data_IF_519313954644
#
_entry.id   IF_519313954644
#
_cell.length_a   1.000
_cell.length_b   1.000
_cell.length_c   1.000
_cell.angle_alpha   90.00
_cell.angle_beta   90.00
_cell.angle_gamma   90.00
#
_symmetry.space_group_name_H-M   'P 1'
#
loop_
_entity.id
_entity.type
_entity.pdbx_description
1 polymer ?
#
# COMPACT_ATOMS: atom_id res chain seq x y z
N UNK A 1 -22.38 22.86 8.03
CA UNK A 1 -22.39 23.93 9.59
C UNK A 1 -20.82 23.76 9.84
N UNK A 2 -20.52 24.83 10.13
CA UNK A 2 -19.33 24.87 11.10
C UNK A 2 -19.27 24.83 12.70
N UNK A 3 -19.06 23.81 12.97
CA UNK A 3 -19.32 23.38 14.12
C UNK A 3 -18.26 23.41 14.97
N UNK A 4 -18.04 23.95 16.06
CA UNK A 4 -16.61 24.18 17.20
C UNK A 4 -16.01 22.82 17.24
N UNK A 5 -15.26 22.44 17.91
CA UNK A 5 -14.31 21.54 17.79
C UNK A 5 -14.62 20.29 18.29
N UNK A 6 -15.29 20.72 19.49
CA UNK A 6 -16.38 19.59 20.34
C UNK A 6 -17.78 19.25 19.34
N UNK A 7 -17.87 19.90 18.69
CA UNK A 7 -18.99 19.15 18.09
C UNK A 7 -18.49 18.04 16.32
N UNK A 8 -17.09 18.82 15.80
CA UNK A 8 -16.61 17.79 15.23
C UNK A 8 -16.17 16.45 16.08
N UNK A 9 -15.55 16.50 16.72
CA UNK A 9 -15.26 15.29 17.33
C UNK A 9 -16.79 14.31 18.00
N UNK A 10 -17.56 15.05 18.60
CA UNK A 10 -19.22 14.18 18.17
C UNK A 10 -19.53 13.77 17.43
N UNK A 11 -19.44 14.37 16.01
CA UNK A 11 -19.50 13.92 14.80
C UNK A 11 -18.91 12.61 14.22
N UNK A 12 -17.10 12.82 14.53
CA UNK A 12 -16.44 11.77 14.59
C UNK A 12 -16.86 10.91 15.33
N UNK A 13 -16.68 10.38 16.38
CA UNK A 13 -17.15 9.40 17.46
C UNK A 13 -18.75 8.38 16.99
N UNK A 14 -19.85 9.25 16.55
CA UNK A 14 -20.76 9.22 16.02
C UNK A 14 -20.70 8.01 14.37
N UNK A 15 -19.95 8.29 13.42
CA UNK A 15 -19.32 8.10 12.47
C UNK A 15 -18.48 7.43 12.58
N UNK A 16 -17.90 7.14 13.33
CA UNK A 16 -16.40 5.59 13.55
C UNK A 16 -17.55 4.65 14.35
N UNK A 17 -18.36 5.01 15.23
CA UNK A 17 -19.20 4.04 15.92
C UNK A 17 -20.31 3.25 14.51
N UNK A 18 -20.91 3.79 13.64
CA UNK A 18 -21.74 3.33 12.36
C UNK A 18 -21.00 2.58 11.75
N UNK A 19 -19.77 2.84 11.49
CA UNK A 19 -18.76 1.84 10.65
C UNK A 19 -18.07 0.77 11.28
N UNK A 20 -17.54 0.87 12.70
CA UNK A 20 -16.74 -0.02 13.99
C UNK A 20 -17.56 -1.40 13.56
N UNK A 21 -16.96 -2.65 12.91
CA UNK A 21 -17.77 -3.65 13.11
C UNK A 21 -18.47 -4.19 12.26
N UNK A 22 -19.10 -3.07 11.20
CA UNK A 22 -19.98 -3.20 10.55
C UNK A 22 -19.47 -3.60 9.14
N UNK A 23 -18.78 -3.18 9.02
CA UNK A 23 -17.84 -2.66 7.05
C UNK A 23 -17.19 -3.56 6.92
N UNK A 24 -17.36 -3.83 5.43
CA UNK A 24 -16.76 -4.99 4.77
C UNK A 24 -16.08 -4.13 4.00
N UNK A 25 -14.93 -4.40 3.21
CA UNK A 25 -13.94 -3.46 1.89
C UNK A 25 -14.24 -4.71 0.79
N UNK A 26 -14.56 -3.97 -0.37
CA UNK A 26 -14.70 -4.73 -1.58
C UNK A 26 -13.95 -3.92 -2.36
N UNK A 27 -13.30 -5.05 -3.55
CA UNK A 27 -12.68 -4.25 -4.79
C UNK A 27 -13.60 -3.57 -5.89
N UNK A 28 -12.89 -2.25 -5.77
CA UNK A 28 -13.41 -1.50 -7.47
C UNK A 28 -13.46 -2.20 -8.42
N UNK A 29 -13.96 -1.87 -9.39
CA UNK A 29 -13.47 -2.48 -10.61
C UNK A 29 -13.11 -1.36 -11.48
N UNK A 30 -12.39 -1.55 -12.60
CA UNK A 30 -11.10 -0.64 -13.22
C UNK A 30 -12.06 0.44 -13.80
N UNK A 31 -13.11 0.32 -14.76
CA UNK A 31 -14.40 1.51 -14.82
C UNK A 31 -14.08 2.20 -13.36
N UNK A 32 -14.42 1.92 -12.49
CA UNK A 32 -15.33 2.64 -11.30
C UNK A 32 -13.60 3.12 -10.77
N UNK A 33 -12.38 2.84 -10.63
CA UNK A 33 -11.10 3.64 -10.42
C UNK A 33 -11.23 4.35 -10.82
N UNK A 34 -11.69 4.67 -12.41
CA UNK A 34 -10.91 5.39 -13.77
C UNK A 34 -11.90 6.57 -13.50
N UNK A 35 -13.29 6.57 -13.30
CA UNK A 35 -14.28 7.56 -13.50
C UNK A 35 -14.73 7.87 -12.30
N UNK A 36 -14.95 7.45 -11.05
CA UNK A 36 -14.84 8.00 -10.14
C UNK A 36 -13.42 9.16 -9.37
N UNK A 37 -14.01 10.18 -10.01
CA UNK A 37 -12.62 10.82 -9.21
C UNK A 37 -12.66 12.02 -7.89
N UNK A 38 -14.30 12.00 -7.76
CA UNK A 38 -14.96 12.52 -6.40
C UNK A 38 -15.73 12.05 -5.86
N UNK A 39 -15.97 12.30 -4.40
CA UNK A 39 -16.68 11.63 -4.24
C UNK A 39 -17.79 12.71 -3.14
N UNK A 40 -19.04 12.72 -2.58
CA UNK A 40 -19.43 13.62 -1.48
C UNK A 40 -19.05 13.23 -0.63
N UNK A 41 -18.75 14.05 0.96
CA UNK A 41 -18.80 13.80 2.07
C UNK A 41 -19.47 13.19 3.13
N UNK A 42 -20.56 12.46 2.80
CA UNK A 42 -21.68 12.08 3.23
C UNK A 42 -21.44 10.58 2.76
N UNK A 43 -20.12 10.15 1.84
CA UNK A 43 -20.19 8.41 1.01
C UNK A 43 -18.77 7.94 1.83
N UNK A 44 -18.32 9.30 2.88
CA UNK A 44 -16.39 9.16 3.15
C UNK A 44 -17.30 8.83 4.66
N UNK A 45 -16.04 7.27 5.18
CA UNK A 45 -16.28 7.17 6.56
C UNK A 45 -14.81 7.13 6.53
N UNK A 46 -14.84 7.70 8.15
CA UNK A 46 -13.36 7.89 9.10
C UNK A 46 -12.93 6.32 9.17
N UNK A 47 -11.65 5.92 9.30
CA UNK A 47 -10.71 4.15 9.63
C UNK A 47 -11.01 4.51 11.02
N UNK A 48 -11.56 3.72 11.78
CA UNK A 48 -11.65 3.59 13.15
C UNK A 48 -10.34 3.23 13.61
N UNK A 49 -9.54 2.78 12.94
CA UNK A 49 -8.16 1.93 13.12
C UNK A 49 -7.32 3.21 13.24
N UNK A 50 -7.43 4.16 12.32
CA UNK A 50 -6.46 5.35 12.21
C UNK A 50 -6.66 6.22 13.94
N UNK A 51 -5.54 6.85 13.86
CA UNK A 51 -4.95 6.97 14.77
C UNK A 51 -5.83 8.42 15.28
N UNK A 52 -6.15 9.18 14.00
CA UNK A 52 -7.13 10.38 13.95
C UNK A 52 -8.29 10.00 14.48
N UNK A 53 -8.73 8.68 14.85
CA UNK A 53 -10.20 8.47 15.51
C UNK A 53 -10.11 8.36 16.63
N UNK A 54 -9.11 8.04 17.09
CA UNK A 54 -8.84 7.21 18.83
C UNK A 54 -8.90 8.31 19.72
N UNK A 55 -10.24 8.65 21.12
CA UNK A 55 -10.26 9.15 21.67
C UNK A 55 -9.12 9.50 21.97
N UNK A 56 -8.56 8.96 22.37
CA UNK A 56 -6.81 9.19 23.33
C UNK A 56 -5.91 10.49 22.23
N UNK A 57 -6.30 10.44 21.20
CA UNK A 57 -4.80 11.26 20.38
C UNK A 57 -5.87 12.00 19.86
N UNK A 58 -6.75 11.46 18.51
CA UNK A 58 -7.76 12.49 18.25
C UNK A 58 -7.61 13.11 16.72
N UNK A 59 -8.10 14.21 16.31
CA UNK A 59 -7.86 14.62 15.09
C UNK A 59 -6.40 15.88 15.86
N UNK A 60 -5.36 16.07 14.98
CA UNK A 60 -4.70 17.42 14.97
C UNK A 60 -5.57 18.65 13.95
N UNK A 61 -5.48 19.50 15.46
CA UNK A 61 -6.13 20.52 15.09
C UNK A 61 -5.83 21.57 14.39
N UNK A 62 -4.47 21.73 14.70
CA UNK A 62 -3.47 22.91 13.90
C UNK A 62 -3.52 22.42 12.07
N UNK A 63 -3.26 20.88 11.61
CA UNK A 63 -3.27 20.25 10.52
C UNK A 63 -4.46 20.66 9.56
N UNK A 64 -5.59 20.48 10.53
CA UNK A 64 -7.00 20.33 9.92
C UNK A 64 -7.63 21.70 9.33
N UNK A 65 -6.75 23.03 11.04
CA UNK A 65 -7.13 24.25 10.52
C UNK A 65 -6.06 25.24 9.30
N UNK A 66 -4.62 24.32 9.10
CA UNK A 66 -4.28 24.69 7.61
C UNK A 66 -4.65 24.58 6.59
N UNK A 67 -5.40 23.14 6.36
CA UNK A 67 -6.40 22.69 5.62
C UNK A 67 -7.50 23.47 5.00
N UNK A 68 -8.48 23.44 6.05
CA UNK A 68 -9.11 24.54 6.37
C UNK A 68 -9.14 25.97 5.63
N UNK A 69 -7.93 26.99 6.03
CA UNK A 69 -7.51 27.91 5.19
C UNK A 69 -7.17 28.09 4.11
N UNK A 70 -6.72 26.64 3.07
CA UNK A 70 -6.22 26.26 1.68
C UNK A 70 -8.01 26.24 1.31
N UNK A 71 -8.80 25.69 1.74
CA UNK A 71 -9.96 25.34 1.12
C UNK A 71 -10.80 26.78 1.25
N UNK A 72 -10.65 27.73 2.05
CA UNK A 72 -11.46 29.07 2.01
C UNK A 72 -11.21 29.33 1.21
N UNK A 73 -9.38 29.83 1.32
CA UNK A 73 -8.96 30.49 -0.45
C UNK A 73 -9.32 30.29 -1.77
N UNK A 74 -9.11 28.57 -1.76
CA UNK A 74 -9.89 28.13 -3.34
C UNK A 74 -10.85 28.66 -3.63
N UNK A 75 -12.47 28.62 -2.51
CA UNK A 75 -13.50 29.22 -2.55
C UNK A 75 -13.45 30.44 -2.85
N UNK A 76 -12.61 31.22 -2.42
CA UNK A 76 -12.52 33.14 -2.68
C UNK A 76 -12.16 33.15 -4.38
N UNK A 77 -11.21 32.07 -4.87
CA UNK A 77 -10.77 32.66 -5.80
C UNK A 77 -11.17 31.66 -7.06
N UNK A 78 -12.49 31.05 -7.01
CA UNK A 78 -13.21 30.47 -8.15
C UNK A 78 -13.46 31.00 -9.63
N UNK A 79 -13.06 32.17 -9.88
CA UNK A 79 -12.93 32.79 -11.06
C UNK A 79 -11.46 32.48 -11.51
N UNK A 80 -10.66 31.49 -11.46
CA UNK A 80 -9.60 31.39 -11.67
C UNK A 80 -9.41 30.36 -11.93
N UNK A 81 -9.35 30.04 -13.58
CA UNK A 81 -9.23 28.77 -13.80
C UNK A 81 -7.89 27.96 -14.34
N UNK A 82 -6.97 28.72 -13.61
CA UNK A 82 -5.87 28.25 -13.57
C UNK A 82 -5.81 27.70 -11.83
N UNK A 83 -6.13 28.01 -11.18
CA UNK A 83 -5.94 27.40 -10.14
C UNK A 83 -6.37 25.54 -9.63
N UNK A 84 -5.87 25.01 -9.71
CA UNK A 84 -5.79 23.59 -9.57
C UNK A 84 -5.51 23.45 -7.41
N UNK A 85 -6.81 23.09 -7.06
CA UNK A 85 -6.49 22.93 -5.39
C UNK A 85 -5.18 22.18 -4.83
N UNK A 86 -4.64 22.42 -4.29
CA UNK A 86 -3.33 21.37 -3.37
C UNK A 86 -4.24 20.07 -3.09
N UNK A 87 -5.49 19.81 -2.51
CA UNK A 87 -6.24 19.02 -2.66
C UNK A 87 -7.03 18.16 -3.89
N UNK A 88 -6.74 19.20 -4.83
CA UNK A 88 -6.84 18.73 -6.17
C UNK A 88 -5.47 17.54 -6.49
N UNK A 89 -4.50 18.28 -6.34
CA UNK A 89 -3.09 17.78 -6.30
C UNK A 89 -3.02 16.49 -5.70
N UNK A 90 -3.45 16.56 -3.99
CA UNK A 90 -3.52 15.04 -3.34
C UNK A 90 -5.20 14.61 -3.21
N UNK A 91 -5.46 13.87 -4.32
CA UNK A 91 -6.81 12.94 -3.57
C UNK A 91 -7.03 12.25 -2.50
N UNK A 92 -7.84 11.93 -1.77
CA UNK A 92 -7.76 11.61 -0.68
C UNK A 92 -7.58 9.85 -1.15
N UNK A 93 -6.97 9.03 -0.35
CA UNK A 93 -7.29 7.33 -0.74
C UNK A 93 -8.04 6.82 0.11
N UNK A 94 -9.14 6.22 -0.63
CA UNK A 94 -9.92 5.37 -0.26
C UNK A 94 -10.16 4.05 -0.41
N UNK A 95 -11.00 3.26 -0.05
CA UNK A 95 -11.18 1.55 -0.24
C UNK A 95 -12.39 1.59 -0.18
N UNK A 96 -13.09 1.48 -1.08
CA UNK A 96 -14.95 0.97 -1.21
C UNK A 96 -14.81 0.08 -0.49
N UNK A 97 -15.93 0.10 0.62
CA UNK A 97 -17.09 -0.59 1.73
C UNK A 97 -18.20 -0.85 1.46
N UNK A 98 -18.78 -1.78 2.08
CA UNK A 98 -20.54 -2.63 2.28
C UNK A 98 -20.90 -2.05 3.59
N UNK A 99 -21.78 -1.52 3.83
CA UNK A 99 -22.88 -0.94 2.96
C UNK A 99 -23.07 -0.39 1.98
N UNK A 100 -22.38 0.86 1.95
CA UNK A 100 -21.91 2.12 1.31
C UNK A 100 -21.27 2.63 1.31
N UNK A 101 -20.72 3.21 0.54
CA UNK A 101 -19.53 4.59 0.78
C UNK A 101 -18.10 4.14 0.42
N UNK A 102 -16.94 4.90 0.73
CA UNK A 102 -15.80 4.59 0.78
C UNK A 102 -14.81 4.94 2.71
N UNK A 103 -14.48 3.64 2.78
CA UNK A 103 -13.25 3.88 4.03
C UNK A 103 -11.83 4.87 3.71
N UNK A 104 -11.95 6.02 4.81
CA UNK A 104 -10.95 6.88 4.23
C UNK A 104 -9.50 5.68 4.41
N UNK A 105 -8.34 5.98 3.91
CA UNK A 105 -7.38 5.40 4.11
C UNK A 105 -6.16 6.53 4.18
N UNK A 106 -6.25 7.10 3.65
CA UNK A 106 -5.14 8.46 4.06
C UNK A 106 -6.06 9.77 3.53
N UNK A 107 -6.04 10.51 4.44
CA UNK A 107 -6.10 11.94 4.52
C UNK A 107 -7.53 12.96 5.38
N UNK A 108 -7.42 11.90 6.64
CA UNK A 108 -8.36 12.20 7.77
C UNK A 108 -8.31 13.82 8.05
N UNK A 109 -7.41 14.35 7.92
CA UNK A 109 -6.99 16.17 8.52
C UNK A 109 -7.51 16.52 7.38
N UNK A 110 -7.73 15.92 5.92
CA UNK A 110 -7.83 16.83 5.10
C UNK A 110 -9.81 16.39 4.74
N UNK A 111 -9.88 15.43 5.05
CA UNK A 111 -11.55 14.97 4.88
C UNK A 111 -12.27 16.07 6.00
N UNK A 112 -11.79 16.16 7.06
CA UNK A 112 -12.13 16.78 8.35
C UNK A 112 -11.95 18.29 8.33
N UNK A 113 -11.62 18.95 7.44
CA UNK A 113 -11.38 20.54 6.88
C UNK A 113 -12.28 20.83 6.23
N UNK A 114 -12.73 20.00 5.00
CA UNK A 114 -13.52 19.37 4.22
C UNK A 114 -14.88 19.72 4.03
N UNK A 115 -15.16 18.85 5.52
CA UNK A 115 -16.32 18.85 6.20
C UNK A 115 -16.70 20.34 6.92
N UNK A 116 -15.94 20.82 7.87
CA UNK A 116 -15.79 22.09 8.75
C UNK A 116 -16.27 23.07 7.74
N UNK A 117 -15.18 23.23 6.48
CA UNK A 117 -15.60 24.20 5.54
C UNK A 117 -17.00 24.36 4.72
N UNK A 118 -17.55 23.09 4.81
CA UNK A 118 -18.76 23.11 3.57
C UNK A 118 -18.32 22.55 2.77
N UNK A 119 -17.70 22.19 2.59
CA UNK A 119 -17.37 21.36 0.61
C UNK A 119 -18.10 20.36 0.70
N UNK A 120 -19.09 20.31 -0.30
CA UNK A 120 -19.87 19.33 -0.74
C UNK A 120 -19.19 17.86 -1.16
N UNK A 121 -18.38 18.26 -2.24
CA UNK A 121 -17.18 16.81 -2.75
C UNK A 121 -15.66 17.43 -2.52
N UNK A 122 -14.82 15.89 -2.31
CA UNK A 122 -13.76 16.13 -2.08
C UNK A 122 -13.18 15.03 -3.35
N UNK A 123 -11.73 15.28 -4.10
CA UNK A 123 -11.28 14.47 -4.79
C UNK A 123 -10.94 13.18 -3.97
N UNK A 124 -11.07 12.31 -4.70
CA UNK A 124 -10.63 10.78 -4.22
C UNK A 124 -9.66 10.16 -5.27
N UNK A 125 -8.97 9.59 -5.13
CA UNK A 125 -8.19 7.86 -5.37
C UNK A 125 -8.49 6.47 -4.68
N UNK A 126 -9.78 5.77 -5.31
CA UNK A 126 -9.94 4.45 -5.19
C UNK A 126 -8.83 3.70 -5.24
N UNK A 127 -8.39 2.49 -3.76
CA UNK A 127 -7.60 1.99 -3.76
C UNK A 127 -8.20 0.13 -3.45
N UNK A 128 -7.55 -0.86 -4.39
CA UNK A 128 -8.09 -2.12 -4.05
C UNK A 128 -7.33 -2.81 -2.90
N UNK A 129 -6.93 -2.72 -1.88
CA UNK A 129 -5.90 -3.45 -1.16
C UNK A 129 -6.06 -4.51 -0.79
N UNK A 130 -4.84 -5.04 -0.44
CA UNK A 130 -4.56 -7.17 -0.46
C UNK A 130 -5.58 -7.49 0.91
N UNK A 131 -6.62 -8.33 0.64
CA UNK A 131 -7.44 -8.89 1.24
C UNK A 131 -6.98 -10.25 2.12
N UNK A 132 -7.34 -10.61 2.72
CA UNK A 132 -6.98 -11.74 2.61
C UNK A 132 -7.51 -12.94 1.78
N UNK A 133 -9.09 -13.20 1.13
CA UNK A 133 -9.09 -13.70 0.45
C UNK A 133 -8.04 -13.90 -0.75
N UNK A 134 -7.58 -12.61 -1.06
CA UNK A 134 -6.54 -12.24 -2.45
C UNK A 134 -5.30 -13.22 -1.67
N UNK A 135 -4.85 -12.97 -0.62
CA UNK A 135 -3.14 -13.80 0.21
C UNK A 135 -3.84 -15.53 -0.25
N UNK A 136 -5.08 -15.96 0.21
CA UNK A 136 -5.66 -17.30 -0.18
C UNK A 136 -5.27 -17.66 -1.85
N UNK A 137 -5.66 -17.14 -2.43
CA UNK A 137 -5.64 -17.17 -4.31
C UNK A 137 -4.46 -17.48 -4.81
N UNK A 138 -3.55 -16.07 -3.95
CA UNK A 138 -2.54 -15.93 -4.31
C UNK A 138 -1.42 -16.98 -4.48
N UNK A 139 -1.60 -17.88 -2.60
CA UNK A 139 -0.99 -19.03 -1.94
C UNK A 139 -1.23 -19.77 -3.06
N UNK A 140 -2.63 -20.30 -3.23
CA UNK A 140 -3.29 -21.32 -3.75
C UNK A 140 -2.56 -21.45 -5.35
N UNK A 141 -2.28 -20.45 -5.91
CA UNK A 141 -1.90 -19.93 -7.55
C UNK A 141 -0.14 -20.28 -7.63
N UNK A 142 0.58 -20.10 -6.41
CA UNK A 142 2.02 -20.15 -5.96
C UNK A 142 2.35 -21.59 -6.93
N UNK A 143 3.44 -21.27 -7.24
CA UNK A 143 3.54 -22.45 -7.94
C UNK A 143 5.10 -23.57 -7.14
N UNK A 144 5.62 -22.98 -6.57
CA UNK A 144 7.09 -23.27 -5.73
C UNK A 144 6.64 -23.59 -4.07
N UNK A 145 7.59 -24.29 -4.03
CA UNK A 145 8.09 -24.61 -2.33
C UNK A 145 8.72 -23.49 -1.20
N UNK A 146 9.86 -22.81 -2.38
CA UNK A 146 10.58 -22.06 -1.73
C UNK A 146 9.88 -20.37 -1.77
N UNK A 147 10.46 -19.43 -1.10
CA UNK A 147 9.95 -17.93 -0.96
C UNK A 147 10.92 -17.08 -0.98
N UNK A 148 10.56 -16.29 -1.31
CA UNK A 148 11.31 -14.43 -1.33
C UNK A 148 10.38 -13.62 -0.96
N UNK A 149 10.69 -12.30 -0.01
CA UNK A 149 9.83 -11.53 0.51
C UNK A 149 11.03 -10.52 0.50
N UNK A 150 10.14 -9.33 -0.36
CA UNK A 150 10.91 -8.28 -0.74
C UNK A 150 9.93 -6.83 0.11
N UNK A 151 10.56 -5.93 0.46
CA UNK A 151 9.96 -4.51 1.15
C UNK A 151 9.88 -3.31 -0.55
N UNK A 152 8.82 -3.21 -0.70
CA UNK A 152 8.35 -2.82 -2.16
C UNK A 152 8.99 -1.03 -2.17
N UNK A 153 8.90 -0.35 -1.29
CA UNK A 153 9.12 0.55 -0.97
C UNK A 153 10.46 1.17 -0.48
N UNK A 154 11.50 -0.15 -0.09
CA UNK A 154 12.73 -0.03 0.23
C UNK A 154 13.97 -0.65 -0.90
N UNK A 155 13.20 -1.34 -1.35
CA UNK A 155 14.48 -2.84 -2.04
C UNK A 155 13.65 -2.53 -3.06
N UNK A 156 12.51 -2.42 -3.53
CA UNK A 156 12.19 -2.75 -5.14
C UNK A 156 12.34 -1.44 -6.06
N UNK A 157 11.81 -0.45 -5.32
CA UNK A 157 11.13 0.51 -5.78
C UNK A 157 12.39 1.36 -5.82
N UNK A 158 13.27 1.81 -7.15
CA UNK A 158 14.12 3.22 -6.91
C UNK A 158 13.86 4.23 -6.05
N UNK A 159 14.85 4.89 -5.00
CA UNK A 159 14.92 5.50 -4.32
C UNK A 159 16.04 6.50 -4.39
N UNK A 160 16.67 7.67 -4.27
CA UNK A 160 17.93 8.21 -4.36
C UNK A 160 18.99 7.57 -3.61
N UNK A 161 18.48 6.51 -2.72
CA UNK A 161 19.83 6.09 -1.71
C UNK A 161 19.86 4.21 -1.70
N UNK A 162 18.80 4.01 -3.00
CA UNK A 162 18.81 2.59 -3.07
C UNK A 162 19.37 2.53 -4.71
N UNK A 163 20.54 3.18 -5.24
CA UNK A 163 21.32 2.71 -6.70
C UNK A 163 20.19 3.37 -7.66
N UNK A 164 21.17 2.89 -9.29
CA UNK A 164 20.11 3.47 -10.36
C UNK A 164 18.75 2.68 -10.43
N UNK A 165 18.38 3.39 -11.46
CA UNK A 165 16.89 3.10 -11.85
C UNK A 165 16.57 1.99 -13.27
N UNK A 166 15.65 1.08 -13.43
CA UNK A 166 15.50 0.47 -14.55
C UNK A 166 14.77 1.78 -15.58
N UNK A 167 15.37 1.17 -16.99
CA UNK A 167 14.25 2.03 -17.95
C UNK A 167 13.47 2.49 -17.35
N UNK A 168 12.75 3.45 -17.49
CA UNK A 168 11.43 4.35 -17.41
C UNK A 168 10.42 3.61 -18.59
N UNK A 169 9.08 3.22 -18.16
CA UNK A 169 8.25 2.61 -19.04
C UNK A 169 8.02 4.06 -20.43
N UNK A 170 7.64 2.94 -21.72
CA UNK A 170 7.38 4.21 -22.72
C UNK A 170 6.07 4.81 -22.30
N UNK A 171 5.97 6.10 -23.20
CA UNK A 171 4.69 6.61 -22.97
C UNK A 171 3.26 6.07 -23.57
N UNK A 172 2.35 5.90 -22.89
CA UNK A 172 1.85 6.63 -22.23
C UNK A 172 2.03 6.21 -20.55
N UNK A 173 2.63 4.83 -20.44
CA UNK A 173 2.34 4.65 -19.39
C UNK A 173 3.18 5.10 -18.27
N UNK A 174 4.68 6.12 -18.75
CA UNK A 174 5.32 6.43 -17.65
C UNK A 174 4.54 7.46 -17.04
N UNK A 175 3.32 7.82 -17.28
CA UNK A 175 2.48 9.07 -16.58
C UNK A 175 1.61 8.40 -15.48
N UNK A 176 1.17 7.05 -15.88
CA UNK A 176 0.35 6.16 -15.21
C UNK A 176 1.12 5.61 -13.95
N UNK A 177 2.09 4.94 -13.89
CA UNK A 177 3.04 4.17 -13.18
C UNK A 177 4.26 5.63 -12.54
N UNK A 178 4.18 6.16 -11.86
CA UNK A 178 5.24 7.12 -11.33
C UNK A 178 6.68 6.36 -10.42
N UNK A 179 6.71 5.26 -10.06
CA UNK A 179 7.54 4.36 -9.64
C UNK A 179 8.10 3.90 -10.44
N UNK A 180 9.67 3.71 -10.25
CA UNK A 180 10.61 3.16 -10.99
C UNK A 180 10.96 1.91 -10.27
N UNK A 181 11.43 1.00 -11.12
CA UNK A 181 11.84 -0.27 -10.13
C UNK A 181 13.44 0.13 -10.47
N UNK A 182 14.24 -0.49 -8.94
CA UNK A 182 15.68 -0.48 -8.85
C UNK A 182 16.80 -1.72 -10.49
N UNK A 183 17.46 -1.12 -10.26
CA UNK A 183 18.24 -1.87 -11.50
C UNK A 183 18.32 -3.06 -11.48
N UNK A 184 18.10 -4.19 -12.24
CA UNK A 184 18.23 -5.37 -12.33
C UNK A 184 17.34 -6.45 -11.28
N UNK A 185 16.51 -5.69 -10.92
CA UNK A 185 14.99 -6.43 -10.17
C UNK A 185 14.52 -6.78 -11.05
N UNK A 186 14.46 -7.06 -12.50
CA UNK A 186 13.32 -7.79 -13.35
C UNK A 186 14.01 -8.77 -13.59
N UNK A 187 15.76 -8.81 -13.69
CA UNK A 187 16.49 -10.09 -13.42
C UNK A 187 16.72 -10.72 -12.58
N UNK A 188 16.65 -10.31 -11.47
CA UNK A 188 16.82 -10.91 -10.11
C UNK A 188 15.49 -12.02 -10.22
N UNK A 189 14.29 -11.48 -10.27
CA UNK A 189 12.81 -11.69 -10.03
C UNK A 189 12.70 -13.15 -11.01
N UNK A 190 13.30 -13.14 -12.31
CA UNK A 190 13.57 -14.33 -13.33
C UNK A 190 14.12 -15.47 -12.58
N UNK A 191 15.83 -14.87 -12.43
CA UNK A 191 16.54 -15.71 -11.54
C UNK A 191 16.04 -16.87 -10.63
N UNK A 192 15.41 -15.71 -9.60
CA UNK A 192 14.65 -16.13 -8.14
C UNK A 192 13.46 -17.71 -8.93
N UNK A 193 12.64 -17.06 -9.51
CA UNK A 193 11.66 -18.06 -10.36
C UNK A 193 12.31 -19.49 -11.39
N UNK A 194 13.42 -19.48 -11.81
CA UNK A 194 14.40 -20.87 -12.86
C UNK A 194 14.78 -20.70 -11.34
N UNK A 195 15.21 -20.63 -10.19
CA UNK A 195 15.49 -21.25 -9.11
C UNK A 195 14.27 -21.64 -8.05
N UNK A 196 13.22 -21.68 -8.60
CA UNK A 196 12.12 -22.36 -7.81
C UNK A 196 11.73 -21.64 -6.59
N UNK A 197 11.61 -20.21 -6.84
CA UNK A 197 11.35 -19.59 -5.81
C UNK A 197 9.93 -18.29 -6.45
N UNK A 198 9.12 -18.59 -5.33
CA UNK A 198 8.03 -17.56 -5.37
C UNK A 198 8.09 -16.59 -4.80
N UNK A 199 8.38 -15.17 -5.29
CA UNK A 199 8.42 -13.32 -5.16
C UNK A 199 7.19 -13.17 -4.77
N UNK A 200 7.23 -12.69 -3.38
CA UNK A 200 6.62 -11.97 -2.68
C UNK A 200 6.51 -10.91 -2.66
N UNK A 201 5.93 -9.44 -2.45
CA UNK A 201 6.52 -7.95 -2.60
C UNK A 201 5.23 -7.14 -1.75
N UNK A 202 5.60 -6.91 -0.46
CA UNK A 202 5.19 -6.59 0.77
C UNK A 202 5.52 -4.13 0.67
N UNK A 203 4.33 -3.76 0.97
CA UNK A 203 4.26 -2.13 1.21
C UNK A 203 3.34 -1.87 1.99
N UNK A 204 3.75 -0.77 2.79
CA UNK A 204 3.04 -0.08 3.97
C UNK A 204 2.09 0.71 3.24
N UNK A 205 2.64 1.52 2.36
CA UNK A 205 2.00 2.03 1.50
C UNK A 205 0.12 1.86 0.49
N UNK A 206 -0.76 2.28 0.78
CA UNK A 206 -1.76 2.24 0.09
C UNK A 206 -1.74 2.51 -1.44
N UNK A 207 -1.20 1.30 -1.75
CA UNK A 207 -0.94 1.11 -3.38
C UNK A 207 -2.35 0.26 -3.82
N UNK A 208 -2.71 0.20 -4.58
CA UNK A 208 -3.66 -0.96 -5.54
C UNK A 208 -3.06 -2.16 -5.79
N UNK A 209 -3.28 -3.36 -5.40
CA UNK A 209 -2.49 -4.15 -5.75
C UNK A 209 -2.93 -4.53 -7.26
N UNK A 210 -3.70 -4.07 -8.07
CA UNK A 210 -3.57 -4.23 -9.52
C UNK A 210 -2.99 -3.10 -10.44
N UNK A 211 -2.65 -2.21 -9.14
CA UNK A 211 -1.61 -1.25 -10.17
C UNK A 211 -0.27 -1.52 -10.52
N UNK A 212 0.31 -2.58 -8.72
CA UNK A 212 1.56 -3.05 -9.06
C UNK A 212 1.71 -4.19 -9.77
N UNK A 213 0.45 -5.13 -9.56
CA UNK A 213 0.36 -5.83 -10.49
C UNK A 213 1.05 -5.84 -12.20
N UNK A 214 -0.24 -4.77 -12.25
CA UNK A 214 0.45 -4.36 -13.84
C UNK A 214 1.40 -3.52 -13.89
N UNK A 215 1.97 -2.65 -12.69
CA UNK A 215 3.42 -1.94 -13.22
C UNK A 215 4.58 -3.62 -13.33
N UNK A 216 4.78 -4.32 -12.58
CA UNK A 216 5.57 -5.53 -12.59
C UNK A 216 5.33 -6.40 -13.68
N UNK A 217 4.11 -6.51 -14.52
CA UNK A 217 4.05 -7.20 -16.08
C UNK A 217 4.84 -5.98 -17.07
N UNK A 218 4.41 -4.82 -16.71
CA UNK A 218 5.01 -4.01 -17.60
C UNK A 218 6.69 -3.99 -17.91
N UNK A 219 7.03 -4.30 -16.56
CA UNK A 219 8.81 -4.60 -16.59
C UNK A 219 9.11 -6.46 -16.77
N UNK A 220 7.99 -6.98 -16.94
CA UNK A 220 8.67 -8.40 -17.12
C UNK A 220 8.83 -8.89 -16.27
N UNK A 221 8.80 -8.23 -15.01
CA UNK A 221 8.93 -9.02 -13.48
C UNK A 221 7.76 -9.88 -12.96
N UNK A 222 7.83 -11.12 -12.88
CA UNK A 222 6.39 -12.10 -12.17
C UNK A 222 6.52 -11.68 -10.79
N UNK A 223 5.32 -11.90 -10.09
CA UNK A 223 5.30 -11.87 -8.83
C UNK A 223 4.00 -13.01 -8.24
N UNK A 224 4.31 -13.43 -7.42
CA UNK A 224 3.28 -14.69 -7.03
C UNK A 224 1.99 -13.81 -5.92
N UNK A 225 2.56 -13.02 -4.64
CA UNK A 225 2.36 -12.74 -4.05
C UNK A 225 2.44 -11.18 -3.79
N UNK A 226 1.77 -10.16 -3.97
CA UNK A 226 1.50 -8.46 -3.25
C UNK A 226 0.40 -8.62 -2.22
N UNK A 227 1.46 -7.94 -1.33
CA UNK A 227 0.69 -7.32 -0.42
C UNK A 227 0.77 -6.19 0.18
N UNK A 228 0.00 -5.53 0.04
CA UNK A 228 -0.46 -3.73 -0.16
C UNK A 228 -1.25 -3.21 1.48
N UNK A 229 -0.40 -2.33 1.67
CA UNK A 229 -1.28 -0.99 3.02
C UNK A 229 -1.44 -2.31 4.11
N UNK A 230 -0.17 -2.68 4.26
CA UNK A 230 0.33 -3.71 5.15
C UNK A 230 0.29 -2.63 7.05
N UNK A 231 0.37 -1.14 6.50
CA UNK A 231 0.85 -0.08 8.14
C UNK A 231 -0.50 -0.02 8.45
N UNK A 232 -1.90 -1.01 7.61
CA UNK A 232 -3.40 -1.25 8.41
C UNK A 232 -3.27 -2.09 9.50
N UNK A 233 -3.03 -1.48 10.83
CA UNK A 233 -3.57 -2.18 11.94
C UNK A 233 -4.70 -3.06 11.63
N UNK A 234 -4.70 -4.25 11.88
CA UNK A 234 -5.70 -5.63 11.52
C UNK A 234 -6.53 -5.34 12.61
N UNK A 235 -7.74 -5.64 12.19
CA UNK A 235 -8.86 -5.54 12.92
C UNK A 235 -8.88 -6.56 14.37
N UNK A 236 -9.10 -6.12 15.82
CA UNK A 236 -8.85 -6.57 16.52
C UNK A 236 -9.35 -8.18 16.55
N UNK A 237 -8.88 -9.03 16.95
CA UNK A 237 -9.87 -10.75 17.06
C UNK A 237 -9.75 -11.24 15.90
N UNK A 238 -8.92 -11.43 14.80
CA UNK A 238 -8.58 -11.97 13.46
C UNK A 238 -8.06 -13.47 13.89
N UNK A 239 -8.98 -14.13 14.24
CA UNK A 239 -8.16 -15.61 14.24
C UNK A 239 -7.85 -16.04 12.90
N UNK A 240 -8.06 -15.48 11.82
CA UNK A 240 -7.80 -15.48 10.28
C UNK A 240 -6.29 -15.74 10.10
N UNK A 241 -5.80 -14.06 10.81
CA UNK A 241 -4.61 -13.89 10.24
C UNK A 241 -3.38 -15.04 10.88
N UNK A 242 -3.20 -15.61 12.25
CA UNK A 242 -2.93 -17.15 12.73
C UNK A 242 -2.50 -18.13 11.66
N UNK A 243 -4.31 -17.99 11.17
CA UNK A 243 -4.14 -19.23 10.42
C UNK A 243 -3.62 -19.24 8.87
N UNK A 244 -3.40 -17.58 8.27
CA UNK A 244 -3.00 -17.28 7.23
C UNK A 244 -1.33 -17.41 7.39
N UNK A 245 -1.38 -17.32 8.48
CA UNK A 245 0.53 -17.60 8.38
C UNK A 245 0.80 -18.79 8.80
N UNK A 246 0.01 -19.84 9.68
CA UNK A 246 0.81 -20.98 9.64
C UNK A 246 0.32 -22.02 7.88
N UNK A 247 -0.56 -21.40 7.26
CA UNK A 247 -0.60 -21.64 5.73
C UNK A 247 0.37 -21.40 4.92
N UNK A 248 0.67 -20.03 5.20
CA UNK A 248 1.85 -19.55 4.64
C UNK A 248 3.80 -20.23 4.92
N UNK A 249 3.82 -20.51 6.27
CA UNK A 249 4.45 -21.60 6.74
C UNK A 249 4.76 -22.82 6.22
N UNK A 250 3.11 -23.84 6.25
CA UNK A 250 2.95 -24.78 5.83
C UNK A 250 3.59 -25.41 4.23
N UNK A 251 3.04 -24.03 3.51
CA UNK A 251 3.29 -24.19 2.09
C UNK A 251 5.16 -23.50 1.80
N UNK A 252 5.19 -22.55 2.54
CA UNK A 252 6.90 -22.23 2.47
C UNK A 252 7.46 -22.75 3.16
N UNK A 253 8.44 -23.89 3.51
CA UNK A 253 9.28 -24.56 4.59
C UNK A 253 10.37 -23.03 4.56
N UNK A 254 11.09 -22.69 3.40
CA UNK A 254 11.91 -21.94 3.34
C UNK A 254 11.57 -20.59 3.14
N UNK A 255 11.67 -19.71 3.29
CA UNK A 255 11.64 -18.27 2.99
C UNK A 255 12.92 -17.42 2.69
N UNK A 256 13.66 -16.61 2.41
CA UNK A 256 14.73 -15.43 2.25
C UNK A 256 13.56 -14.11 2.23
N UNK A 257 14.19 -13.31 3.00
CA UNK A 257 14.02 -11.91 3.22
C UNK A 257 15.11 -11.27 2.41
N UNK A 258 14.87 -10.19 1.79
CA UNK A 258 16.02 -9.66 0.77
C UNK A 258 15.80 -8.36 0.92
N UNK A 259 16.45 -7.31 1.95
CA UNK A 259 16.78 -6.34 2.44
C UNK A 259 17.93 -5.39 1.54
N UNK A 260 18.42 -4.51 1.62
CA UNK A 260 19.46 -3.06 1.38
C UNK A 260 20.60 -3.97 1.78
N UNK A 261 20.81 -4.17 2.45
CA UNK A 261 21.74 -4.89 3.67
C UNK A 261 22.75 -6.28 3.94
N UNK A 262 21.31 -6.97 3.74
CA UNK A 262 21.63 -8.91 4.09
C UNK A 262 20.99 -9.21 3.50
N UNK A 263 20.78 -10.70 3.25
CA UNK A 263 19.73 -11.56 3.09
C UNK A 263 19.29 -12.37 4.36
N UNK A 264 17.91 -12.48 4.77
CA UNK A 264 17.84 -13.41 6.16
C UNK A 264 17.07 -14.78 5.61
N UNK A 265 17.67 -15.89 5.24
CA UNK A 265 17.17 -16.66 5.38
C UNK A 265 16.29 -17.63 6.64
N UNK A 266 14.97 -17.71 6.40
CA UNK A 266 14.52 -18.58 7.52
C UNK A 266 13.46 -19.70 6.80
N UNK A 267 14.59 -20.79 7.99
CA UNK A 267 13.60 -22.21 7.88
C UNK A 267 12.72 -22.59 9.00
N UNK A 268 11.06 -22.51 8.57
CA UNK A 268 10.21 -22.48 9.03
C UNK A 268 9.80 -24.28 10.04
N UNK A 269 10.70 -25.58 9.75
CA UNK A 269 10.56 -26.18 10.04
C UNK A 269 11.63 -26.74 11.01
N UNK A 270 12.62 -26.01 11.14
CA UNK A 270 13.96 -26.01 12.09
C UNK A 270 14.05 -25.03 12.86
N UNK A 271 12.90 -23.40 12.39
CA UNK A 271 13.14 -22.94 13.26
C UNK A 271 14.25 -21.89 13.27
N UNK A 272 15.61 -22.32 12.49
CA UNK A 272 16.46 -21.84 12.23
C UNK A 272 16.41 -20.65 11.15
N UNK A 273 17.74 -19.33 11.77
CA UNK A 273 17.73 -18.29 10.66
C UNK A 273 19.21 -18.20 10.22
N UNK A 274 19.65 -17.52 9.46
CA UNK A 274 21.11 -17.16 8.41
C UNK A 274 20.98 -16.24 7.97
N UNK A 275 22.06 -15.29 8.03
CA UNK A 275 22.01 -14.19 7.74
C UNK A 275 22.93 -14.17 6.65
N UNK A 276 23.11 -13.38 5.88
CA UNK A 276 23.86 -13.23 4.63
C UNK A 276 24.40 -12.06 4.28
N UNK A 277 25.05 -11.19 5.10
CA UNK A 277 25.61 -9.55 4.93
C UNK A 277 25.40 -9.71 2.67
N UNK A 278 25.36 -8.42 2.58
CA UNK A 278 25.60 -7.60 1.54
C UNK A 278 26.53 -6.71 1.69
N UNK A 279 27.32 -6.54 0.52
CA UNK A 279 28.30 -5.42 0.43
C UNK A 279 27.66 -3.90 0.83
N UNK A 280 26.82 -4.06 0.14
CA UNK A 280 25.96 -2.36 -0.24
C UNK A 280 26.40 -1.55 -1.34
N UNK A 281 27.01 -2.57 -2.50
CA UNK A 281 27.32 -1.86 -3.65
C UNK A 281 25.92 -1.87 -4.51
N UNK A 282 25.25 -0.54 -4.97
CA UNK A 282 23.83 -0.36 -5.01
C UNK A 282 24.02 -0.92 -6.76
N UNK A 283 24.92 -0.65 -7.58
CA UNK A 283 25.62 -1.01 -8.66
C UNK A 283 25.28 -2.16 -9.28
N UNK A 284 25.45 -3.03 -8.27
CA UNK A 284 25.81 -4.29 -8.57
C UNK A 284 24.76 -4.90 -7.46
N UNK A 285 24.03 -4.72 -6.62
CA UNK A 285 23.14 -5.16 -5.79
C UNK A 285 22.57 -6.39 -5.87
N UNK A 286 21.61 -6.20 -7.50
CA UNK A 286 21.13 -7.58 -7.45
C UNK A 286 21.88 -8.94 -7.93
N UNK A 287 23.01 -8.67 -8.41
CA UNK A 287 24.08 -9.39 -9.16
C UNK A 287 24.96 -10.07 -7.61
N UNK A 288 24.89 -9.46 -6.97
CA UNK A 288 25.05 -10.00 -5.07
C UNK A 288 24.24 -10.97 -4.76
N UNK A 289 22.86 -11.05 -4.53
CA UNK A 289 21.61 -11.23 -3.99
C UNK A 289 21.48 -12.69 -5.12
N UNK A 290 22.26 -12.71 -6.38
CA UNK A 290 22.00 -14.16 -7.25
C UNK A 290 22.90 -14.57 -6.83
N UNK A 291 24.64 -14.22 -6.82
CA UNK A 291 25.59 -15.35 -6.36
C UNK A 291 25.80 -15.86 -4.95
N UNK A 292 25.12 -14.86 -3.87
CA UNK A 292 24.81 -15.51 -2.51
C UNK A 292 23.32 -16.36 -2.78
N UNK A 293 22.62 -16.46 -3.17
CA UNK A 293 21.72 -17.48 -3.51
C UNK A 293 22.03 -18.75 -4.31
N UNK A 294 23.03 -18.43 -5.40
CA UNK A 294 23.44 -19.60 -6.03
C UNK A 294 24.66 -20.16 -5.03
N UNK A 295 25.72 -19.42 -4.29
CA UNK A 295 26.19 -19.89 -3.17
C UNK A 295 25.56 -20.99 -2.64
N UNK A 296 24.71 -20.41 -1.83
CA UNK A 296 23.44 -21.28 -0.97
C UNK A 296 22.91 -22.64 -1.69
N UNK A 297 22.53 -22.97 -2.85
CA UNK A 297 22.10 -23.72 -3.42
C UNK A 297 22.88 -24.91 -3.75
N UNK A 298 24.38 -24.67 -4.37
CA UNK A 298 25.44 -25.72 -4.25
C UNK A 298 26.16 -25.77 -2.92
N UNK A 299 25.98 -25.74 -2.04
CA UNK A 299 25.94 -26.04 -0.45
C UNK A 299 25.89 -27.37 0.18
N UNK A 300 24.24 -27.76 -0.69
CA UNK A 300 23.61 -28.97 -0.48
C UNK A 300 24.42 -30.52 -1.24
#
# INVERSE_FOLDING_TARGET
MAGGNIQFQQFLADEVQKVEGIYVPIHAGIIRRLLVRKTTLKRLHPNPDDEFCFPKIGPNYEIVSNYEREYRRIRKNKNDARFVSPAAKEPLTVERIRPDGYMIMNGHHRWAAAYRTGLKQIPVKIVNLTQENDIRKMLAAASHDKRVTLDLDEVVFQKEKNGPAEKPLPFPFRNIYRERLRLGIPALFRYLGVHGYDVWVFSANYYSMDYIRNLFRMYHAHVAGIVTGTARKAPKGSHTKEQLENRMKEKYPMTLHIDNAAITRVDSRTKTFAEFPLSGNDDTWSKEIMDVIGGMETQK
#
